data_IF_580316573666
#
_entry.id   IF_580316573666
#
_cell.length_a   1.000
_cell.length_b   1.000
_cell.length_c   1.000
_cell.angle_alpha   90.00
_cell.angle_beta   90.00
_cell.angle_gamma   90.00
#
_symmetry.space_group_name_H-M   'P 1'
#
loop_
_entity.id
_entity.type
_entity.pdbx_description
1 polymer ?
#
# COMPACT_ATOMS: atom_id res chain seq x y z
N UNK A 1 -1.10 -16.14 8.46
CA UNK A 1 0.19 -15.07 8.31
C UNK A 1 0.06 -13.80 8.10
N UNK A 2 0.49 -13.05 9.29
CA UNK A 2 -0.36 -11.43 9.19
C UNK A 2 0.12 -10.98 7.96
N UNK A 3 -0.39 -10.19 6.98
CA UNK A 3 -0.20 -9.61 5.57
C UNK A 3 0.79 -8.39 5.92
N UNK A 4 1.73 -8.30 5.27
CA UNK A 4 2.62 -6.64 5.57
C UNK A 4 2.14 -5.97 4.77
N UNK A 5 2.28 -4.46 5.11
CA UNK A 5 1.78 -3.57 4.14
C UNK A 5 2.22 -3.52 2.94
N UNK A 6 3.40 -3.92 2.56
CA UNK A 6 4.05 -4.00 1.41
C UNK A 6 2.65 -5.02 0.63
N UNK A 7 2.83 -5.97 1.03
CA UNK A 7 1.32 -6.73 0.65
C UNK A 7 0.37 -6.41 0.08
N UNK A 8 -0.21 -5.33 0.70
CA UNK A 8 -1.43 -4.49 1.05
C UNK A 8 -1.87 -3.73 -0.01
N UNK A 9 -0.28 -3.23 -0.08
CA UNK A 9 0.11 -1.62 -1.11
C UNK A 9 0.10 -2.59 -2.85
N UNK A 10 0.52 -3.42 -2.79
CA UNK A 10 0.55 -4.29 -3.85
C UNK A 10 -0.96 -4.77 -4.27
N UNK A 11 -1.81 -5.62 -3.28
CA UNK A 11 -2.61 -6.09 -3.68
C UNK A 11 -4.21 -4.48 -3.91
N UNK A 12 -3.77 -3.50 -3.18
CA UNK A 12 -4.55 -2.09 -3.50
C UNK A 12 -4.40 -1.62 -5.25
N UNK A 13 -3.07 -1.70 -5.26
CA UNK A 13 -2.78 -1.47 -6.82
C UNK A 13 -3.53 -2.61 -7.87
N UNK A 14 -3.43 -3.17 -7.33
CA UNK A 14 -3.54 -4.30 -8.75
C UNK A 14 -5.24 -4.49 -8.70
N UNK A 15 -6.10 -4.06 -7.31
CA UNK A 15 -7.90 -4.41 -7.56
C UNK A 15 -8.23 -2.98 -8.27
N UNK A 16 -7.02 -1.55 -8.16
CA UNK A 16 -7.58 -0.25 -9.15
C UNK A 16 -6.87 -1.13 -10.66
N UNK A 17 -6.87 -2.25 -10.69
CA UNK A 17 -6.03 -1.72 -12.51
C UNK A 17 -4.72 -1.28 -12.64
N UNK A 18 -3.77 -0.82 -11.60
CA UNK A 18 -2.52 -0.01 -11.96
C UNK A 18 -1.31 -0.49 -11.86
N UNK A 19 -0.46 -0.61 -13.34
CA UNK A 19 0.37 -1.51 -13.28
C UNK A 19 1.66 -0.13 -12.48
N UNK A 20 2.71 -0.89 -11.80
CA UNK A 20 3.38 -0.39 -10.88
C UNK A 20 4.56 0.68 -11.15
N UNK A 21 4.52 1.03 -12.62
CA UNK A 21 5.52 2.06 -13.47
C UNK A 21 4.05 3.51 -13.39
N UNK A 22 2.73 3.15 -13.26
CA UNK A 22 1.96 4.40 -13.65
C UNK A 22 1.60 4.73 -12.17
N UNK A 23 1.20 3.59 -10.93
CA UNK A 23 1.29 3.88 -9.70
C UNK A 23 2.73 4.67 -9.10
N UNK A 24 3.60 4.56 -9.54
CA UNK A 24 5.23 5.18 -9.15
C UNK A 24 4.97 6.48 -10.17
N UNK A 25 4.54 6.73 -11.12
CA UNK A 25 4.44 8.28 -11.52
C UNK A 25 3.83 8.86 -10.85
N UNK A 26 2.28 8.64 -10.32
CA UNK A 26 1.48 9.26 -9.68
C UNK A 26 1.74 9.58 -8.21
N UNK A 27 2.76 8.76 -7.68
CA UNK A 27 3.45 9.04 -6.48
C UNK A 27 4.76 9.76 -6.27
N UNK A 28 5.04 10.13 -7.79
CA UNK A 28 6.06 11.21 -7.97
C UNK A 28 7.57 10.86 -7.69
N UNK A 29 7.19 9.01 -7.64
CA UNK A 29 8.57 8.41 -7.44
C UNK A 29 9.12 7.08 -8.56
N UNK A 30 10.20 6.43 -8.31
CA UNK A 30 11.00 5.50 -9.42
C UNK A 30 9.95 3.96 -9.41
N UNK A 31 9.50 3.25 -10.35
CA UNK A 31 9.42 1.82 -10.22
C UNK A 31 10.24 1.19 -9.23
N UNK A 32 11.26 1.16 -8.82
CA UNK A 32 11.89 0.56 -8.62
C UNK A 32 11.70 0.81 -6.83
N UNK A 33 11.60 2.05 -6.56
CA UNK A 33 11.15 2.89 -5.61
C UNK A 33 10.23 2.05 -5.02
N UNK A 34 8.87 2.10 -5.90
CA UNK A 34 7.44 1.44 -5.63
C UNK A 34 7.74 -0.34 -5.68
N UNK A 35 8.72 -0.68 -6.41
CA UNK A 35 8.88 -2.09 -6.09
C UNK A 35 9.75 -2.81 -4.75
N UNK A 36 10.47 -2.15 -4.58
CA UNK A 36 11.05 -2.14 -2.92
C UNK A 36 9.98 -1.68 -2.00
N UNK A 37 9.40 -1.09 -1.71
CA UNK A 37 8.28 -0.83 -0.71
C UNK A 37 7.20 -2.00 -1.00
N UNK A 38 6.35 -2.44 -2.40
CA UNK A 38 5.63 -3.62 -2.34
C UNK A 38 5.99 -5.14 -1.91
N UNK A 39 7.77 -4.89 -1.90
CA UNK A 39 8.38 -6.42 -1.64
C UNK A 39 9.07 -5.90 -0.12
N UNK A 40 8.70 -4.98 0.48
CA UNK A 40 9.20 -4.89 2.09
C UNK A 40 10.23 -4.33 2.32
N UNK A 41 11.36 -4.48 1.07
CA UNK A 41 12.46 -4.05 1.51
C UNK A 41 12.65 -2.26 1.20
N UNK A 42 12.23 -1.38 1.57
CA UNK A 42 11.69 -0.31 1.68
C UNK A 42 10.79 0.14 2.45
N UNK A 43 10.73 0.85 4.00
CA UNK A 43 9.68 1.44 4.79
C UNK A 43 8.73 2.29 4.10
N UNK A 44 7.54 2.30 3.85
CA UNK A 44 6.77 3.23 3.33
C UNK A 44 6.48 4.50 4.63
N UNK A 45 6.51 5.57 4.80
CA UNK A 45 6.84 6.52 5.55
C UNK A 45 4.79 7.04 5.34
N UNK A 46 4.60 8.27 6.42
CA UNK A 46 3.08 7.98 7.03
C UNK A 46 2.37 8.90 5.61
N UNK A 47 3.34 9.88 5.02
CA UNK A 47 2.55 10.44 4.28
C UNK A 47 2.55 9.74 2.70
N UNK A 48 3.43 9.35 2.18
CA UNK A 48 2.98 8.39 1.57
C UNK A 48 1.69 7.27 1.98
N UNK A 49 1.85 6.57 2.86
CA UNK A 49 0.33 5.68 3.13
C UNK A 49 -0.72 6.68 3.39
N UNK A 50 -0.75 7.97 3.30
CA UNK A 50 -1.95 8.78 2.74
C UNK A 50 -2.34 8.88 1.37
N UNK A 51 -1.35 9.27 0.88
CA UNK A 51 -1.47 8.97 -0.89
C UNK A 51 -2.22 8.13 -1.57
N UNK A 52 -0.94 7.07 -1.15
CA UNK A 52 -1.85 5.68 -1.65
C UNK A 52 -2.98 5.04 -1.50
N UNK A 53 -3.63 5.46 -0.38
CA UNK A 53 -4.92 5.33 0.21
C UNK A 53 -5.62 5.84 -0.44
N UNK A 54 -5.53 7.29 -0.80
CA UNK A 54 -5.93 8.27 -1.85
C UNK A 54 -5.97 7.48 -3.34
N UNK A 55 -4.98 6.94 -3.57
CA UNK A 55 -4.45 6.73 -5.27
C UNK A 55 -5.30 5.45 -5.42
N UNK A 56 -5.41 4.55 -4.35
CA UNK A 56 -6.01 3.16 -4.87
C UNK A 56 -7.24 2.99 -3.91
N UNK A 57 -7.46 4.10 -3.31
CA UNK A 57 -9.14 4.30 -3.08
C UNK A 57 -9.53 3.07 -2.27
N UNK A 58 -8.28 2.91 -0.63
CA UNK A 58 -9.09 1.97 0.48
C UNK A 58 -9.00 2.86 1.56
N UNK A 59 -8.73 2.90 2.70
CA UNK A 59 -8.46 3.65 4.03
C UNK A 59 -6.70 3.21 4.47
N UNK A 60 -6.41 4.34 5.43
CA UNK A 60 -4.77 3.85 5.58
C UNK A 60 -4.68 2.90 6.78
N UNK A 61 -6.10 3.04 7.66
CA UNK A 61 -6.43 1.65 8.19
C UNK A 61 -5.98 0.34 7.62
N UNK A 62 -6.50 -0.09 6.90
CA UNK A 62 -6.82 -0.83 5.55
C UNK A 62 -5.50 -1.36 5.44
N UNK A 63 -4.52 -0.29 4.99
CA UNK A 63 -3.30 -0.75 4.56
C UNK A 63 -2.26 -0.98 5.81
N UNK A 64 -2.63 -0.13 7.16
CA UNK A 64 -1.45 -0.23 8.27
C UNK A 64 -2.23 -1.72 8.50
N UNK A 65 -3.37 -1.92 9.09
CA UNK A 65 -3.64 -3.00 9.90
C UNK A 65 -4.99 -4.03 9.48
N UNK A 66 -4.93 -3.69 7.97
CA UNK A 66 -5.73 -5.07 7.07
C UNK A 66 -7.30 -5.15 7.56
N UNK A 67 -8.30 -5.74 6.86
CA UNK A 67 -9.51 -6.14 7.55
C UNK A 67 -9.91 -6.79 8.71
N UNK A 68 -8.83 -7.62 9.40
CA UNK A 68 -9.20 -8.39 10.41
C UNK A 68 -8.79 -7.80 11.55
N UNK A 69 -8.64 -6.40 12.32
CA UNK A 69 -8.15 -5.95 13.57
C UNK A 69 -9.12 -5.35 14.13
N UNK A 70 -10.81 -5.47 14.05
CA UNK A 70 -11.59 -5.10 14.58
C UNK A 70 -12.15 -6.23 15.19
N UNK A 71 -11.55 -7.49 15.36
CA UNK A 71 -12.12 -8.30 16.48
C UNK A 71 -11.65 -8.64 17.54
N UNK A 72 -10.81 -7.92 17.96
CA UNK A 72 -9.84 -8.75 19.15
C UNK A 72 -9.82 -7.30 20.39
N UNK A 73 -10.63 -6.63 20.12
CA UNK A 73 -11.42 -5.92 21.11
C UNK A 73 -12.89 -5.34 21.61
N UNK A 74 -13.42 -7.18 21.10
CA UNK A 74 -15.01 -6.84 21.76
C UNK A 74 -14.94 -7.86 22.76
#
# INVERSE_FOLDING_TARGET
>A
MDKTIGIRLKEARNNVGMYQEDAARSMEMSRPTLSAIEAGKRAVTAEEIKDFAGLYHVTTNWLLFGANQEEENR
#
